data_IF_586294746137
#
_entry.id   IF_586294746137
#
_cell.length_a   1.000
_cell.length_b   1.000
_cell.length_c   1.000
_cell.angle_alpha   90.00
_cell.angle_beta   90.00
_cell.angle_gamma   90.00
#
_symmetry.space_group_name_H-M   'P 1'
#
loop_
_entity.id
_entity.type
_entity.pdbx_description
1 polymer ?
#
# COMPACT_ATOMS: atom_id res chain seq x y z
N UNK A 1 25.58 26.34 -0.96
CA UNK A 1 24.20 25.44 -0.60
C UNK A 1 23.05 25.88 -0.24
N UNK A 2 22.20 25.80 -0.98
CA UNK A 2 20.52 26.40 -1.77
C UNK A 2 19.96 25.72 -0.79
N UNK A 3 19.88 27.10 0.24
CA UNK A 3 18.15 26.53 1.53
C UNK A 3 17.02 27.26 0.61
N UNK A 4 16.13 25.54 0.74
CA UNK A 4 14.89 25.78 0.06
C UNK A 4 14.26 25.90 0.92
N UNK A 5 13.29 27.34 0.64
CA UNK A 5 12.64 27.97 1.36
C UNK A 5 11.29 27.36 1.24
N UNK A 6 10.50 26.37 2.09
CA UNK A 6 9.43 26.04 2.45
C UNK A 6 8.47 26.69 1.75
N UNK A 7 7.93 26.82 0.35
CA UNK A 7 6.49 28.07 0.42
C UNK A 7 5.55 27.81 1.19
N UNK A 8 5.67 28.98 1.79
CA UNK A 8 4.15 29.12 3.14
C UNK A 8 3.08 28.56 2.55
N UNK A 9 2.76 27.58 2.98
CA UNK A 9 1.10 26.95 2.72
C UNK A 9 0.19 28.32 2.94
N UNK A 10 -0.86 28.53 1.80
CA UNK A 10 -1.61 29.99 2.52
C UNK A 10 -2.54 29.69 3.37
N UNK A 11 -3.29 30.57 3.78
CA UNK A 11 -4.53 30.22 4.99
C UNK A 11 -5.59 29.38 4.34
N UNK A 12 -5.52 28.02 4.77
CA UNK A 12 -6.57 27.39 4.06
C UNK A 12 -7.38 26.96 5.82
N UNK A 13 -8.76 26.75 5.09
CA UNK A 13 -9.50 26.34 6.05
C UNK A 13 -9.50 24.82 7.06
N UNK A 14 -8.84 23.82 6.00
CA UNK A 14 -8.29 22.66 6.56
C UNK A 14 -7.37 22.00 5.47
N UNK A 15 -6.20 21.34 6.54
CA UNK A 15 -5.21 20.88 6.06
C UNK A 15 -5.19 19.27 6.04
N UNK A 16 -5.90 18.34 4.85
CA UNK A 16 -6.13 17.04 4.92
C UNK A 16 -5.32 16.87 3.48
N UNK A 17 -5.19 15.59 3.82
CA UNK A 17 -4.50 14.59 2.57
C UNK A 17 -5.97 14.12 1.67
N UNK A 18 -6.07 13.93 0.77
CA UNK A 18 -7.10 13.78 0.09
C UNK A 18 -6.88 12.44 -0.19
N UNK A 19 -6.08 11.32 -0.46
CA UNK A 19 -6.45 10.04 -0.98
C UNK A 19 -4.65 9.54 0.01
N UNK A 20 -6.06 9.13 1.27
CA UNK A 20 -4.76 8.67 2.60
C UNK A 20 -4.62 7.48 2.10
N UNK A 21 -3.60 6.80 0.73
CA UNK A 21 -3.59 5.32 0.29
C UNK A 21 -2.85 4.95 1.44
N UNK A 22 -3.71 3.92 2.42
CA UNK A 22 -2.83 3.14 3.18
C UNK A 22 -2.30 1.93 2.58
N UNK A 23 -1.42 1.43 2.76
CA UNK A 23 -0.21 0.22 1.77
C UNK A 23 -1.13 -0.70 1.96
N UNK A 24 -2.14 -0.44 1.33
CA UNK A 24 -2.96 -2.37 1.06
C UNK A 24 -1.95 -3.29 0.70
N UNK A 25 -1.68 -4.49 1.32
CA UNK A 25 -1.39 -5.27 1.50
C UNK A 25 -1.84 -6.61 0.60
N UNK A 26 -1.16 -7.00 -0.84
CA UNK A 26 -1.61 -7.40 -2.04
C UNK A 26 -2.05 -9.07 -1.05
N UNK A 27 -3.14 -9.57 -2.11
CA UNK A 27 -3.85 -10.78 -1.15
C UNK A 27 -3.17 -12.09 -1.70
N UNK A 28 -3.09 -12.61 -0.53
CA UNK A 28 -1.60 -13.93 -0.55
C UNK A 28 -2.02 -14.66 -1.78
N UNK A 29 -3.02 -15.07 -2.66
CA UNK A 29 -3.56 -15.66 -3.14
C UNK A 29 -2.89 -15.14 -5.02
N UNK A 30 -2.35 -13.85 -4.61
CA UNK A 30 -2.38 -13.02 -5.65
C UNK A 30 -0.59 -13.33 -5.93
N UNK A 31 -0.10 -13.37 -4.60
CA UNK A 31 1.45 -13.74 -4.66
C UNK A 31 1.90 -14.72 -4.96
N UNK A 32 1.23 -15.56 -4.71
CA UNK A 32 1.37 -17.30 -4.78
C UNK A 32 0.89 -17.34 -6.54
N UNK A 33 0.17 -16.64 -7.34
CA UNK A 33 -0.24 -16.76 -8.34
C UNK A 33 0.75 -16.06 -9.28
N UNK A 34 1.75 -15.83 -8.97
CA UNK A 34 2.33 -14.92 -9.63
C UNK A 34 3.91 -15.65 -9.54
N UNK A 35 3.97 -16.11 -8.45
CA UNK A 35 5.04 -17.15 -8.64
C UNK A 35 4.98 -18.34 -9.29
N UNK A 36 3.78 -19.13 -9.25
CA UNK A 36 3.03 -20.05 -10.01
C UNK A 36 3.45 -19.74 -11.89
N UNK A 37 3.04 -18.22 -11.93
CA UNK A 37 3.24 -18.03 -13.44
C UNK A 37 4.80 -18.00 -13.93
N UNK A 38 5.82 -17.35 -12.43
CA UNK A 38 7.34 -17.46 -13.13
C UNK A 38 7.40 -19.10 -12.98
N UNK A 39 7.06 -19.50 -12.23
CA UNK A 39 7.25 -21.52 -12.95
C UNK A 39 7.60 -21.74 -14.10
N UNK A 40 5.96 -21.66 -14.81
CA UNK A 40 5.58 -21.43 -16.17
C UNK A 40 6.29 -21.16 -17.06
N UNK A 41 6.95 -20.06 -16.60
CA UNK A 41 7.73 -19.03 -17.47
C UNK A 41 9.04 -19.45 -17.55
N UNK A 42 9.62 -20.49 -16.71
CA UNK A 42 11.00 -21.00 -16.44
C UNK A 42 11.11 -22.83 -16.80
N UNK A 43 9.89 -23.01 -16.84
CA UNK A 43 10.02 -24.48 -16.85
C UNK A 43 8.85 -24.80 -17.87
N UNK A 44 8.04 -24.17 -18.25
CA UNK A 44 7.26 -24.42 -19.37
C UNK A 44 6.10 -24.88 -18.42
N UNK A 45 4.75 -24.50 -19.10
CA UNK A 45 3.45 -24.89 -18.72
C UNK A 45 3.04 -26.62 -18.18
N UNK A 46 2.60 -27.12 -17.00
CA UNK A 46 2.56 -28.45 -16.56
C UNK A 46 3.76 -28.85 -16.20
N UNK A 47 5.21 -28.63 -16.29
CA UNK A 47 6.02 -29.12 -15.59
C UNK A 47 5.97 -29.63 -13.81
N UNK A 48 6.61 -31.03 -13.74
CA UNK A 48 6.41 -31.20 -12.26
C UNK A 48 6.74 -30.48 -11.37
N UNK A 49 8.18 -29.82 -11.19
CA UNK A 49 8.36 -28.72 -10.80
C UNK A 49 7.54 -27.36 -10.04
N UNK A 50 6.38 -27.11 -10.96
CA UNK A 50 5.43 -26.43 -10.42
C UNK A 50 4.22 -26.93 -9.81
N UNK A 51 4.17 -28.48 -9.54
CA UNK A 51 2.78 -28.70 -8.89
C UNK A 51 2.71 -28.16 -7.35
N UNK A 52 3.81 -27.78 -6.88
CA UNK A 52 3.52 -27.83 -5.12
C UNK A 52 2.75 -25.94 -5.38
N UNK A 53 3.44 -25.68 -6.11
CA UNK A 53 2.65 -23.95 -6.13
C UNK A 53 1.44 -24.03 -6.77
N UNK A 54 0.73 -24.95 -7.23
CA UNK A 54 -0.69 -24.81 -8.44
C UNK A 54 -1.64 -25.70 -7.20
N UNK A 55 -1.40 -26.73 -6.01
CA UNK A 55 -1.82 -27.47 -4.90
C UNK A 55 -2.33 -25.78 -4.14
N UNK A 56 -1.23 -25.07 -4.10
CA UNK A 56 -1.36 -23.66 -2.91
C UNK A 56 -2.08 -22.70 -3.17
N UNK A 57 -1.82 -22.41 -4.66
CA UNK A 57 -2.99 -21.64 -5.56
C UNK A 57 -4.30 -22.22 -5.42
N UNK A 58 -4.43 -23.20 -5.84
CA UNK A 58 -5.96 -24.00 -5.38
C UNK A 58 -6.79 -24.12 -4.38
N UNK A 59 -5.57 -24.24 -3.07
CA UNK A 59 -5.96 -23.96 -1.60
C UNK A 59 -5.89 -22.32 -1.05
N UNK A 60 -5.46 -22.04 -1.83
CA UNK A 60 -5.84 -20.41 -1.62
C UNK A 60 -6.64 -19.58 -2.25
N UNK A 61 -7.53 -20.47 -3.34
CA UNK A 61 -8.26 -19.16 -4.10
C UNK A 61 -9.75 -20.43 -3.06
N UNK A 62 -9.94 -21.59 -3.00
CA UNK A 62 -10.94 -22.40 -1.87
C UNK A 62 -10.91 -21.93 -0.87
N UNK A 63 -9.50 -21.35 0.10
CA UNK A 63 -10.10 -20.77 1.40
C UNK A 63 -10.39 -19.29 1.02
N UNK A 64 -11.31 -18.62 0.32
CA UNK A 64 -11.41 -17.31 0.15
C UNK A 64 -10.49 -16.26 0.99
N UNK A 65 -9.62 -16.35 1.53
CA UNK A 65 -9.05 -15.51 2.11
C UNK A 65 -8.92 -13.76 1.60
N UNK A 66 -9.85 -13.06 2.21
CA UNK A 66 -10.13 -12.16 2.41
C UNK A 66 -8.39 -11.24 2.72
N UNK A 67 -8.11 -10.41 2.03
CA UNK A 67 -6.95 -9.44 2.46
C UNK A 67 -6.94 -8.87 3.74
N UNK A 68 -6.10 -8.83 4.74
CA UNK A 68 -6.31 -7.74 5.54
C UNK A 68 -6.52 -6.22 5.84
N UNK A 69 -7.52 -5.89 6.07
CA UNK A 69 -7.91 -4.48 5.96
C UNK A 69 -6.67 -3.69 6.58
N UNK A 70 -5.84 -2.76 5.75
CA UNK A 70 -4.76 -2.10 6.04
C UNK A 70 -5.64 -1.14 7.13
N UNK A 71 -4.61 -1.00 8.38
CA UNK A 71 -5.20 0.06 9.61
C UNK A 71 -5.23 1.87 8.34
N UNK A 72 -6.29 2.15 9.26
CA UNK A 72 -6.89 3.74 9.04
C UNK A 72 -5.60 4.66 9.28
N UNK A 73 -4.66 4.97 7.91
CA UNK A 73 -3.88 6.20 9.07
C UNK A 73 -4.65 7.41 9.55
N UNK A 74 -4.11 7.83 10.37
CA UNK A 74 -4.69 9.21 11.38
C UNK A 74 -3.64 10.52 11.22
N UNK A 75 -3.34 10.89 9.55
CA UNK A 75 -2.61 11.48 9.17
C UNK A 75 -3.48 12.89 9.31
N UNK A 76 -5.19 12.37 8.51
CA UNK A 76 -5.45 13.55 8.53
C UNK A 76 -5.94 14.39 10.07
N UNK A 77 -6.26 13.34 10.95
CA UNK A 77 -5.95 13.79 12.61
C UNK A 77 -5.07 14.70 12.96
N UNK A 78 -3.89 14.32 12.95
CA UNK A 78 -2.93 14.98 13.20
C UNK A 78 -2.29 16.35 12.26
N UNK A 79 -2.57 16.25 10.83
CA UNK A 79 -2.61 17.73 9.83
C UNK A 79 -3.40 18.47 10.35
N UNK A 80 -4.53 18.01 11.10
CA UNK A 80 -5.40 19.29 11.73
C UNK A 80 -5.02 19.74 13.04
N UNK A 81 -4.70 19.14 13.96
CA UNK A 81 -3.85 19.42 15.05
C UNK A 81 -2.87 20.79 15.00
N UNK A 82 -2.14 20.00 13.96
CA UNK A 82 -1.18 20.83 13.73
C UNK A 82 -0.45 21.99 12.78
N UNK A 83 -2.18 21.87 12.06
CA UNK A 83 -2.82 23.41 11.46
C UNK A 83 -2.41 24.50 12.44
N UNK A 84 -3.03 24.83 13.03
CA UNK A 84 -2.49 26.22 13.92
C UNK A 84 -0.81 26.75 14.18
N UNK A 85 0.48 25.30 14.47
CA UNK A 85 1.69 25.50 14.70
C UNK A 85 1.96 26.10 13.13
N UNK A 86 1.73 25.20 12.35
CA UNK A 86 2.28 25.18 10.52
C UNK A 86 2.02 27.19 10.25
N UNK A 87 0.61 27.57 10.69
CA UNK A 87 0.08 28.78 10.15
C UNK A 87 0.64 29.96 11.18
N UNK A 88 1.26 29.49 12.28
CA UNK A 88 1.84 30.62 13.33
C UNK A 88 3.33 31.18 12.23
N UNK A 89 3.31 32.78 11.78
CA UNK A 89 4.51 33.28 11.56
C UNK A 89 4.93 32.82 12.64
N UNK A 90 6.25 32.37 12.57
CA UNK A 90 7.48 32.81 13.16
C UNK A 90 7.75 33.85 13.16
N UNK A 91 7.47 34.75 14.19
CA UNK A 91 8.07 36.31 14.06
C UNK A 91 9.38 36.30 14.42
#
# INVERSE_FOLDING_TARGET
>A
MSIKTRPAVPPLPRLKVKNVASKQQAHPCVIIMSQMLNCWASYGEGNASCTSLELDLKNCMASGIKAPLAPKSKINSDANRLLRKIHKKVD
#
